data_IF_349057010790
#
_entry.id   IF_349057010790
#
_cell.length_a   1.000
_cell.length_b   1.000
_cell.length_c   1.000
_cell.angle_alpha   90.00
_cell.angle_beta   90.00
_cell.angle_gamma   90.00
#
_symmetry.space_group_name_H-M   'P 1'
#
loop_
_entity.id
_entity.type
_entity.pdbx_description
1 polymer ?
#
# COMPACT_ATOMS: atom_id res chain seq x y z
N UNK A 1 -34.79 33.09 -25.98
CA UNK A 1 -34.00 31.98 -26.90
C UNK A 1 -32.51 31.98 -26.86
N UNK A 2 -31.59 33.12 -27.56
CA UNK A 2 -29.97 33.04 -27.91
C UNK A 2 -29.77 33.12 -26.74
N UNK A 3 -30.18 33.93 -25.60
CA UNK A 3 -28.79 33.59 -24.37
C UNK A 3 -29.29 32.67 -23.33
N UNK A 4 -30.34 31.87 -23.53
CA UNK A 4 -30.36 30.57 -22.96
C UNK A 4 -29.85 29.05 -23.80
N UNK A 5 -29.65 29.11 -24.90
CA UNK A 5 -28.87 28.49 -26.24
C UNK A 5 -27.38 28.62 -25.60
N UNK A 6 -27.00 29.94 -25.68
CA UNK A 6 -25.92 29.89 -24.93
C UNK A 6 -25.15 29.91 -23.45
N UNK A 7 -26.15 30.25 -22.95
CA UNK A 7 -25.83 29.46 -21.81
C UNK A 7 -25.34 27.63 -21.52
N UNK A 8 -26.56 27.18 -22.08
CA UNK A 8 -26.32 26.03 -22.07
C UNK A 8 -25.69 24.90 -23.41
N UNK A 9 -25.05 25.53 -23.94
CA UNK A 9 -23.81 25.62 -24.63
C UNK A 9 -22.39 25.67 -23.98
N UNK A 10 -22.27 26.67 -23.46
CA UNK A 10 -21.27 26.68 -22.37
C UNK A 10 -21.58 25.35 -20.92
N UNK A 11 -22.40 25.46 -20.70
CA UNK A 11 -22.36 24.27 -19.68
C UNK A 11 -22.01 23.04 -20.40
N UNK A 12 -22.46 22.50 -21.29
CA UNK A 12 -22.04 21.39 -21.94
C UNK A 12 -20.47 21.21 -22.34
N UNK A 13 -20.03 22.78 -22.62
CA UNK A 13 -18.70 22.33 -22.72
C UNK A 13 -17.63 22.54 -21.51
N UNK A 14 -18.29 22.97 -20.61
CA UNK A 14 -17.37 22.82 -18.88
C UNK A 14 -17.85 21.02 -18.63
N UNK A 15 -19.06 20.70 -18.75
CA UNK A 15 -18.72 19.23 -18.28
C UNK A 15 -18.16 18.43 -19.17
N UNK A 16 -18.11 18.29 -20.60
CA UNK A 16 -17.08 18.01 -21.27
C UNK A 16 -15.36 17.99 -21.30
N UNK A 17 -14.93 19.06 -20.63
CA UNK A 17 -13.96 19.49 -20.76
C UNK A 17 -13.54 18.59 -18.44
N UNK A 18 -14.52 18.30 -18.27
CA UNK A 18 -14.36 17.98 -16.78
C UNK A 18 -14.36 16.65 -17.07
N UNK A 19 -15.24 16.05 -17.93
CA UNK A 19 -14.67 14.24 -18.14
C UNK A 19 -13.76 14.52 -18.70
N UNK A 20 -13.48 14.55 -19.67
CA UNK A 20 -12.23 14.89 -19.85
C UNK A 20 -10.46 14.59 -18.86
N UNK A 21 -10.90 16.02 -18.34
CA UNK A 21 -10.32 15.90 -17.36
C UNK A 21 -10.07 14.76 -16.09
N UNK A 22 -11.27 14.42 -16.14
CA UNK A 22 -11.25 12.98 -14.99
C UNK A 22 -10.61 11.67 -15.09
N UNK A 23 -10.95 11.56 -16.93
CA UNK A 23 -10.48 10.44 -17.48
C UNK A 23 -8.82 10.70 -17.67
N UNK A 24 -8.17 11.60 -18.03
CA UNK A 24 -6.77 11.79 -18.06
C UNK A 24 -6.05 12.04 -16.48
N UNK A 25 -6.63 12.96 -15.73
CA UNK A 25 -5.93 12.96 -14.68
C UNK A 25 -6.78 12.79 -13.34
N UNK A 26 -7.88 11.24 -13.24
CA UNK A 26 -8.52 10.92 -12.42
C UNK A 26 -7.65 10.14 -11.35
N UNK A 27 -6.39 9.03 -12.40
CA UNK A 27 -5.58 8.78 -11.25
C UNK A 27 -5.21 9.52 -10.43
N UNK A 28 -4.43 10.56 -10.64
CA UNK A 28 -3.76 11.62 -10.24
C UNK A 28 -4.14 12.13 -9.01
N UNK A 29 -5.74 13.11 -9.24
CA UNK A 29 -6.61 13.27 -8.22
C UNK A 29 -6.86 12.37 -7.13
N UNK A 30 -7.28 11.41 -7.75
CA UNK A 30 -7.34 10.12 -6.73
C UNK A 30 -6.21 10.33 -5.63
N UNK A 31 -4.72 10.01 -5.91
CA UNK A 31 -3.71 9.85 -5.18
C UNK A 31 -3.65 11.41 -4.30
N UNK A 32 -4.12 12.29 -4.82
CA UNK A 32 -3.91 13.54 -3.94
C UNK A 32 -4.96 13.71 -3.22
N UNK A 33 -6.46 13.24 -3.49
CA UNK A 33 -7.06 13.17 -1.93
C UNK A 33 -6.55 12.29 -0.81
N UNK A 34 -6.28 10.75 -1.96
CA UNK A 34 -5.74 10.30 -0.71
C UNK A 34 -4.55 10.69 0.50
N UNK A 35 -3.83 11.65 0.03
CA UNK A 35 -2.99 12.50 1.43
C UNK A 35 -4.06 13.28 1.72
N UNK A 36 -5.19 13.42 1.88
CA UNK A 36 -5.93 13.98 3.26
C UNK A 36 -6.75 12.77 3.89
N UNK A 37 -6.66 11.35 3.63
CA UNK A 37 -7.42 10.36 4.19
C UNK A 37 -7.78 9.44 3.05
N UNK A 38 -7.45 7.86 3.75
CA UNK A 38 -7.99 6.49 3.33
C UNK A 38 -9.55 5.96 3.68
N UNK A 39 -10.03 5.39 3.09
CA UNK A 39 -10.99 4.61 4.13
C UNK A 39 -10.68 3.54 4.44
N UNK A 40 -10.30 2.63 5.55
CA UNK A 40 -10.55 1.80 6.09
C UNK A 40 -11.60 0.49 5.80
N UNK A 41 -10.92 -0.93 5.28
CA UNK A 41 -11.99 -1.43 4.46
C UNK A 41 -11.99 -2.98 5.41
N UNK A 42 -11.10 -2.98 6.19
CA UNK A 42 -10.82 -4.15 7.00
C UNK A 42 -9.52 -3.84 7.82
N UNK A 43 -9.30 -4.21 9.35
CA UNK A 43 -8.32 -4.56 10.26
C UNK A 43 -8.12 -5.69 10.54
N UNK A 44 -7.33 -6.32 10.75
CA UNK A 44 -7.08 -7.89 11.37
C UNK A 44 -5.95 -7.76 12.31
N UNK A 45 -6.05 -8.58 13.52
CA UNK A 45 -4.74 -8.77 14.15
C UNK A 45 -3.64 -9.58 13.07
N UNK A 46 -2.14 -9.41 13.49
CA UNK A 46 -1.13 -9.97 12.73
C UNK A 46 -1.11 -11.15 13.71
N UNK A 47 -0.87 -11.98 12.71
CA UNK A 47 -0.52 -13.56 13.41
C UNK A 47 1.14 -13.91 13.02
N UNK A 48 1.29 -13.56 11.67
CA UNK A 48 2.62 -13.81 11.13
C UNK A 48 3.56 -12.78 10.38
N UNK A 49 4.33 -12.53 10.08
CA UNK A 49 4.89 -11.80 9.33
C UNK A 49 6.56 -12.25 8.87
N UNK A 50 6.46 -13.06 7.77
CA UNK A 50 7.51 -13.30 7.05
C UNK A 50 8.29 -12.37 6.15
N UNK A 51 9.48 -12.51 5.64
CA UNK A 51 9.97 -12.11 4.74
C UNK A 51 10.97 -13.11 3.72
N UNK A 52 11.46 -12.75 2.52
CA UNK A 52 11.57 -13.50 1.60
C UNK A 52 12.50 -12.86 0.61
N UNK A 53 13.62 -12.28 0.59
CA UNK A 53 14.57 -11.48 -0.28
C UNK A 53 15.76 -11.04 0.01
N UNK A 54 16.44 -9.97 -0.31
CA UNK A 54 18.07 -9.42 -0.50
C UNK A 54 17.91 -8.38 0.68
N UNK A 55 17.33 -7.80 1.81
CA UNK A 55 17.02 -6.85 1.90
C UNK A 55 16.60 -5.87 1.76
N UNK A 56 16.52 -5.13 0.48
CA UNK A 56 15.84 -3.75 -0.12
C UNK A 56 14.43 -4.19 -1.15
N UNK A 57 14.49 -5.81 -1.41
CA UNK A 57 13.25 -5.92 -2.22
C UNK A 57 12.99 -7.41 -2.01
N UNK A 58 11.79 -7.92 -2.46
CA UNK A 58 11.60 -9.39 -2.20
C UNK A 58 10.15 -9.22 -1.92
N UNK A 59 9.33 -10.61 -0.80
CA UNK A 59 8.31 -10.87 -0.63
C UNK A 59 8.03 -10.48 0.74
N UNK A 60 7.39 -9.59 1.43
CA UNK A 60 6.88 -9.53 2.42
C UNK A 60 5.44 -10.03 2.68
N UNK A 61 5.28 -10.98 3.61
CA UNK A 61 4.27 -12.06 3.95
C UNK A 61 3.55 -11.31 4.76
N UNK A 62 2.64 -10.60 5.34
CA UNK A 62 1.71 -10.43 6.36
C UNK A 62 0.41 -11.46 6.31
N UNK A 63 0.31 -12.58 7.30
CA UNK A 63 -0.64 -13.29 7.50
C UNK A 63 -0.40 -14.34 6.44
N UNK A 64 -1.46 -14.29 5.44
CA UNK A 64 -1.44 -14.99 3.90
C UNK A 64 -1.01 -14.05 2.78
N UNK A 65 -0.69 -12.27 3.23
CA UNK A 65 -0.83 -11.50 2.40
C UNK A 65 0.30 -11.48 1.95
N UNK A 66 0.64 -11.99 0.15
CA UNK A 66 2.06 -11.39 -0.24
C UNK A 66 1.85 -9.90 -0.87
N UNK A 67 3.09 -9.28 -0.32
CA UNK A 67 3.17 -7.93 -0.92
C UNK A 67 4.78 -7.92 -1.57
N UNK A 68 4.47 -7.34 -2.80
CA UNK A 68 6.11 -6.67 -3.30
C UNK A 68 6.83 -5.52 -2.57
N UNK A 69 8.03 -5.89 -2.60
CA UNK A 69 8.67 -4.77 -2.27
C UNK A 69 9.09 -4.56 -3.17
N UNK A 70 9.46 -5.04 -4.70
CA UNK A 70 10.09 -4.61 -5.65
C UNK A 70 10.08 -2.99 -6.77
N UNK A 71 9.01 -2.80 -6.16
CA UNK A 71 7.79 -1.65 -6.39
C UNK A 71 8.39 -0.80 -6.09
N UNK A 72 8.92 -0.54 -4.65
CA UNK A 72 8.80 0.69 -3.40
C UNK A 72 9.56 2.11 -3.89
N UNK A 73 8.70 3.13 -4.22
CA UNK A 73 9.59 3.91 -4.76
C UNK A 73 10.98 3.76 -4.24
N UNK A 74 11.81 4.65 -5.27
CA UNK A 74 13.31 4.48 -5.00
C UNK A 74 14.11 5.50 -3.35
N UNK A 75 12.75 6.87 -3.78
CA UNK A 75 12.99 7.59 -2.15
C UNK A 75 12.83 6.99 -1.14
N UNK A 76 12.06 5.58 -0.58
CA UNK A 76 11.78 5.28 0.64
C UNK A 76 12.82 4.17 0.52
N UNK A 77 14.02 4.61 1.75
CA UNK A 77 14.94 3.75 1.74
C UNK A 77 14.14 3.09 2.85
N UNK A 78 13.68 1.65 2.57
CA UNK A 78 13.32 0.46 3.21
C UNK A 78 14.41 -0.33 3.07
N UNK A 79 14.56 -1.02 4.08
CA UNK A 79 15.51 -2.56 4.46
C UNK A 79 15.24 -3.45 5.09
N UNK A 80 15.03 -4.56 5.27
CA UNK A 80 13.89 -5.98 6.37
C UNK A 80 15.18 -6.49 6.38
N UNK A 81 15.69 -6.98 7.67
CA UNK A 81 16.72 -7.87 7.44
C UNK A 81 16.80 -8.76 9.11
N UNK A 82 17.90 -9.24 9.57
CA UNK A 82 17.74 -9.48 11.19
C UNK A 82 18.88 -8.50 11.70
N UNK A 83 18.76 -8.28 13.04
CA UNK A 83 19.61 -7.76 14.07
C UNK A 83 20.48 -8.52 14.68
N UNK A 84 21.41 -8.14 15.23
CA UNK A 84 23.05 -8.83 15.75
C UNK A 84 22.25 -9.63 16.81
N UNK A 85 21.00 -9.53 17.56
CA UNK A 85 20.39 -10.38 18.75
C UNK A 85 19.28 -11.09 17.83
N UNK A 86 19.66 -11.65 17.00
CA UNK A 86 18.59 -12.74 15.81
C UNK A 86 17.77 -11.95 15.61
N UNK A 87 17.03 -10.79 15.75
CA UNK A 87 15.35 -10.29 15.86
C UNK A 87 15.01 -9.42 14.13
N UNK A 88 13.99 -10.02 13.90
CA UNK A 88 13.31 -9.31 12.80
C UNK A 88 13.50 -8.23 13.04
N UNK A 89 14.22 -7.18 12.07
CA UNK A 89 14.37 -5.80 12.20
C UNK A 89 13.83 -4.97 10.40
N UNK A 90 12.62 -3.81 10.62
CA UNK A 90 12.70 -2.95 9.71
C UNK A 90 13.29 -1.66 10.03
N UNK A 91 14.08 -1.23 8.79
CA UNK A 91 14.73 -0.40 8.95
C UNK A 91 13.99 0.55 7.66
N UNK A 92 13.70 2.00 8.11
CA UNK A 92 13.16 2.87 7.04
C UNK A 92 13.55 4.32 7.52
N UNK A 93 14.11 4.93 6.55
CA UNK A 93 14.24 6.60 6.61
C UNK A 93 15.27 6.73 8.27
N UNK A 94 16.39 5.44 8.02
CA UNK A 94 17.93 5.20 9.13
C UNK A 94 16.96 5.27 10.19
N UNK A 95 15.92 4.82 10.43
CA UNK A 95 15.65 4.36 11.55
C UNK A 95 15.09 2.69 11.89
N UNK A 96 15.90 1.66 12.41
CA UNK A 96 15.38 0.76 12.99
C UNK A 96 14.44 0.19 14.12
N UNK A 97 13.54 -0.57 13.48
CA UNK A 97 12.36 -0.95 14.18
C UNK A 97 12.80 -2.70 14.49
N UNK A 98 12.99 -3.60 15.87
CA UNK A 98 13.08 -4.58 15.88
C UNK A 98 11.74 -4.93 16.26
N UNK A 99 11.31 -5.97 15.77
CA UNK A 99 9.56 -6.39 15.38
C UNK A 99 9.78 -7.71 17.09
N UNK A 100 10.83 -8.20 16.82
CA UNK A 100 10.65 -9.31 17.48
C UNK A 100 11.88 -10.67 17.43
N UNK A 101 11.84 -11.81 17.98
CA UNK A 101 12.78 -12.80 17.83
C UNK A 101 12.83 -13.81 17.06
N UNK A 102 13.35 -13.89 16.10
CA UNK A 102 12.76 -14.91 14.54
C UNK A 102 12.29 -16.66 15.20
N UNK A 103 11.54 -16.41 14.26
CA UNK A 103 11.21 -17.94 14.63
C UNK A 103 11.64 -18.84 13.67
N UNK A 104 12.74 -18.49 12.32
CA UNK A 104 12.87 -19.49 11.53
C UNK A 104 14.07 -18.61 10.97
N UNK A 105 15.37 -18.92 10.98
CA UNK A 105 16.42 -18.16 10.10
C UNK A 105 16.96 -19.72 8.37
N UNK A 106 16.19 -19.91 7.79
CA UNK A 106 17.06 -20.79 6.95
C UNK A 106 18.37 -20.63 7.19
N UNK A 107 19.23 -22.05 7.51
CA UNK A 107 20.69 -22.68 8.23
C UNK A 107 21.62 -21.77 6.74
N UNK A 108 21.19 -21.41 5.33
CA UNK A 108 21.85 -20.60 4.48
C UNK A 108 21.17 -19.12 4.78
N UNK A 109 21.46 -18.94 5.97
CA UNK A 109 21.81 -17.50 5.34
C UNK A 109 21.19 -15.79 5.24
N UNK A 110 20.23 -16.27 4.41
CA UNK A 110 19.77 -14.45 3.64
C UNK A 110 18.45 -14.82 3.32
N UNK A 111 17.64 -15.24 2.76
CA UNK A 111 16.40 -15.55 2.07
C UNK A 111 15.26 -16.00 2.68
N UNK A 112 15.10 -16.11 3.85
CA UNK A 112 13.64 -16.30 4.68
C UNK A 112 13.92 -15.96 5.86
N UNK A 113 13.14 -14.70 6.72
CA UNK A 113 13.09 -14.50 8.01
C UNK A 113 11.22 -14.46 8.10
N UNK A 114 11.30 -14.90 9.50
CA UNK A 114 10.01 -15.10 10.13
C UNK A 114 9.76 -14.57 11.92
N UNK A 115 8.78 -13.67 11.77
CA UNK A 115 8.73 -13.25 13.56
C UNK A 115 7.21 -13.48 13.50
N UNK A 116 6.34 -13.96 14.56
CA UNK A 116 5.38 -13.88 15.23
C UNK A 116 5.59 -12.73 16.33
N UNK A 117 4.44 -11.92 16.83
CA UNK A 117 3.75 -11.17 17.96
C UNK A 117 4.16 -11.36 18.93
N UNK A 118 4.56 -10.82 19.69
CA UNK A 118 5.20 -11.15 21.53
C UNK A 118 4.36 -11.04 22.32
N UNK A 119 4.16 -11.80 23.61
CA UNK A 119 2.59 -11.35 24.65
C UNK A 119 3.10 -9.88 24.91
N UNK A 120 1.53 -8.76 24.52
CA UNK A 120 1.75 -7.79 24.81
C UNK A 120 1.96 -6.63 23.79
N UNK A 121 2.07 -7.02 22.34
CA UNK A 121 2.38 -6.17 20.86
C UNK A 121 1.09 -6.35 20.28
N UNK A 122 0.63 -4.85 20.45
CA UNK A 122 -0.44 -4.43 19.38
C UNK A 122 0.38 -4.78 17.57
N UNK A 123 -0.25 -5.47 17.27
CA UNK A 123 0.21 -5.39 15.72
C UNK A 123 -1.03 -5.83 15.11
N UNK A 124 -1.50 -5.05 13.82
CA UNK A 124 -2.52 -4.96 13.17
C UNK A 124 -2.47 -5.03 11.68
N UNK A 125 -2.97 -5.52 10.88
CA UNK A 125 -2.71 -5.56 9.21
C UNK A 125 -4.04 -4.60 8.87
N UNK A 126 -3.72 -3.58 8.16
CA UNK A 126 -4.81 -2.81 8.12
C UNK A 126 -5.00 -2.71 6.43
N UNK A 127 -6.14 -3.16 5.59
CA UNK A 127 -6.57 -2.72 4.11
C UNK A 127 -7.14 -1.47 4.14
N UNK A 128 -6.63 -0.58 3.19
CA UNK A 128 -7.45 1.03 3.09
C UNK A 128 -7.52 0.83 1.65
N UNK A 129 -8.75 2.05 1.18
CA UNK A 129 -8.85 2.32 -0.49
C UNK A 129 -9.11 4.11 -0.37
N UNK A 130 -8.41 4.11 -1.65
CA UNK A 130 -9.14 5.50 -1.82
C UNK A 130 -10.56 5.99 -1.77
N UNK A 131 -10.89 7.04 -1.31
CA UNK A 131 -12.14 7.62 -1.96
C UNK A 131 -12.67 7.66 -2.82
N UNK A 132 -12.26 7.57 -3.35
CA UNK A 132 -12.14 8.38 -5.19
C UNK A 132 -11.69 7.62 -6.02
N UNK A 133 -12.62 6.38 -6.69
CA UNK A 133 -11.99 5.89 -7.85
C UNK A 133 -12.30 6.63 -9.12
N UNK A 134 -11.35 6.43 -10.23
CA UNK A 134 -11.09 6.75 -11.55
C UNK A 134 -11.53 5.49 -12.59
N UNK A 135 -12.16 6.76 -13.83
CA UNK A 135 -11.98 5.89 -14.74
C UNK A 135 -11.06 5.26 -15.62
N UNK A 136 -11.04 4.04 -16.45
CA UNK A 136 -10.33 3.32 -16.98
C UNK A 136 -10.52 2.96 -18.64
N UNK A 137 -11.13 4.10 -19.62
CA UNK A 137 -11.63 3.80 -20.42
C UNK A 137 -10.66 2.72 -21.44
N UNK A 138 -9.70 3.28 -21.55
CA UNK A 138 -8.57 2.52 -22.48
C UNK A 138 -7.86 1.30 -21.62
N UNK A 139 -8.00 1.03 -20.86
CA UNK A 139 -7.37 -0.11 -20.28
C UNK A 139 -7.72 -1.39 -20.87
N UNK A 140 -7.61 -2.18 -21.86
CA UNK A 140 -7.97 -3.56 -22.55
C UNK A 140 -7.01 -4.18 -22.19
N UNK A 141 -7.61 -5.52 -21.47
CA UNK A 141 -6.71 -6.93 -21.40
C UNK A 141 -6.70 -8.01 -22.90
N UNK A 142 -6.18 -8.37 -23.78
CA UNK A 142 -6.03 -8.84 -24.90
C UNK A 142 -5.67 -9.90 -24.72
N UNK A 143 -5.75 -10.64 -23.48
CA UNK A 143 -5.80 -12.11 -22.69
C UNK A 143 -7.15 -12.79 -22.50
N UNK A 144 -7.81 -11.66 -21.83
CA UNK A 144 -8.44 -12.38 -21.19
C UNK A 144 -10.43 -11.47 -21.20
N UNK A 145 -10.18 -10.37 -21.93
CA UNK A 145 -10.85 -9.46 -22.36
C UNK A 145 -11.83 -8.47 -21.14
N UNK A 146 -11.47 -8.97 -19.59
CA UNK A 146 -11.74 -8.20 -18.68
C UNK A 146 -10.67 -7.27 -18.30
N UNK A 147 -10.95 -6.01 -18.46
CA UNK A 147 -10.71 -4.94 -17.71
C UNK A 147 -11.41 -4.38 -17.33
N UNK A 148 -11.76 -3.67 -15.81
CA UNK A 148 -12.06 -2.87 -14.87
C UNK A 148 -12.96 -1.61 -15.99
N UNK A 149 -13.43 -1.19 -15.89
CA UNK A 149 -13.93 -0.13 -16.05
C UNK A 149 -13.65 1.04 -14.71
N UNK A 150 -13.50 1.15 -14.14
CA UNK A 150 -13.12 2.25 -13.19
C UNK A 150 -12.17 1.38 -12.30
N UNK A 151 -11.13 1.97 -11.52
CA UNK A 151 -9.87 1.68 -10.95
C UNK A 151 -9.81 2.43 -9.67
N UNK A 152 -9.62 2.11 -8.58
CA UNK A 152 -8.85 2.70 -7.09
C UNK A 152 -8.02 2.18 -6.70
N UNK A 153 -7.25 2.66 -5.90
CA UNK A 153 -6.29 2.45 -5.06
C UNK A 153 -6.84 1.69 -4.00
N UNK A 154 -5.56 0.83 -3.24
CA UNK A 154 -5.88 0.13 -2.28
C UNK A 154 -4.10 0.20 -1.49
N UNK A 155 -4.71 0.76 -0.31
CA UNK A 155 -3.17 0.47 0.38
C UNK A 155 -3.29 -0.58 1.49
N UNK A 156 -2.02 -1.59 1.52
CA UNK A 156 -1.94 -1.89 2.76
C UNK A 156 -1.21 -1.36 3.78
N UNK A 157 -1.74 -1.49 5.04
CA UNK A 157 -1.02 -0.79 6.21
C UNK A 157 -0.90 -1.93 7.40
N UNK A 158 0.95 -1.86 7.64
CA UNK A 158 1.25 -2.95 8.80
C UNK A 158 1.59 -1.73 10.51
N UNK A 159 0.82 -1.60 11.10
CA UNK A 159 0.93 -1.20 11.99
C UNK A 159 0.78 -2.17 13.28
N UNK A 160 2.49 -1.82 14.46
CA UNK A 160 3.21 -2.62 14.92
C UNK A 160 3.41 -1.39 16.04
N UNK A 161 2.65 -1.99 17.06
CA UNK A 161 3.32 -1.95 18.95
C UNK A 161 4.01 -2.48 19.61
N UNK A 162 5.16 -2.21 20.01
CA UNK A 162 5.56 -2.79 21.15
C UNK A 162 4.90 -2.36 22.66
N UNK A 163 5.25 -3.31 23.41
CA UNK A 163 4.99 -2.91 25.61
C UNK A 163 5.80 -2.29 25.49
N UNK A 164 7.35 -1.99 25.20
CA UNK A 164 7.93 -0.16 25.04
C UNK A 164 7.47 0.77 24.61
N UNK A 165 6.36 0.75 23.92
CA UNK A 165 5.76 2.01 23.70
C UNK A 165 6.46 2.70 21.78
N UNK A 166 7.69 1.25 21.24
CA UNK A 166 8.16 1.84 19.91
C UNK A 166 6.47 1.42 19.28
N UNK A 167 6.63 2.21 18.03
CA UNK A 167 5.87 2.16 16.96
C UNK A 167 6.06 2.03 15.54
N UNK A 168 5.77 1.21 15.04
CA UNK A 168 5.95 0.82 13.04
C UNK A 168 4.42 1.08 12.40
N UNK A 169 4.70 2.08 11.90
CA UNK A 169 3.56 1.97 10.93
C UNK A 169 4.36 2.08 9.26
N UNK A 170 3.71 0.77 8.80
CA UNK A 170 4.37 0.76 6.90
C UNK A 170 2.96 1.01 6.49
N UNK A 171 2.85 1.75 5.07
CA UNK A 171 2.04 1.99 4.18
C UNK A 171 2.22 1.82 2.81
#
# INVERSE_FOLDING_TARGET
>A
MRKLLLTLGILVICSVGILAGWIFGGRQASMFIDRFGTIEIVSVPVHSVAYEGSGTGGWLTVNDVHLSLDDLNPKIALSIGSTKDNQFAVASGGKIFALGLLVSTTENGGDYLAVVPQAGDEAFFMTRRSPLSWPTPFDFNFMTGHSPSWKRYIYYELRWKTPSGATLDMV
#
